data_IF_840781873834
#
_entry.id   IF_840781873834
#
_cell.length_a   1.000
_cell.length_b   1.000
_cell.length_c   1.000
_cell.angle_alpha   90.00
_cell.angle_beta   90.00
_cell.angle_gamma   90.00
#
_symmetry.space_group_name_H-M   'P 1'
#
loop_
_entity.id
_entity.type
_entity.pdbx_description
1 polymer ?
#
# COMPACT_ATOMS: atom_id res chain seq x y z
N UNK A 1 29.53 30.09 8.79
CA UNK A 1 30.36 28.91 8.36
C UNK A 1 29.32 28.04 7.55
N UNK A 2 29.52 28.06 6.77
CA UNK A 2 28.28 27.01 5.21
C UNK A 2 28.26 25.79 6.01
N UNK A 3 26.49 25.68 6.40
CA UNK A 3 26.12 24.54 7.07
C UNK A 3 26.31 23.65 5.10
N UNK A 4 26.91 22.79 5.09
CA UNK A 4 27.22 21.63 4.54
C UNK A 4 25.71 20.50 4.29
N UNK A 5 24.55 21.62 3.98
CA UNK A 5 23.41 20.33 3.87
C UNK A 5 24.16 19.15 2.56
N UNK A 6 24.19 18.10 2.56
CA UNK A 6 24.35 17.43 1.68
C UNK A 6 23.53 17.50 0.57
N UNK A 7 24.26 18.22 -0.81
CA UNK A 7 23.22 17.83 -1.72
C UNK A 7 22.57 17.12 -2.38
N UNK A 8 20.70 16.86 -2.13
CA UNK A 8 20.06 15.75 -2.94
C UNK A 8 20.93 15.38 -3.99
N UNK A 9 21.60 14.34 -4.18
CA UNK A 9 22.35 14.09 -5.37
C UNK A 9 21.08 13.87 -6.73
N UNK A 10 21.31 14.66 -7.43
CA UNK A 10 20.03 14.83 -8.99
C UNK A 10 20.85 13.67 -9.81
N UNK A 11 19.74 12.53 -9.82
CA UNK A 11 20.10 11.24 -10.95
C UNK A 11 19.32 11.61 -11.91
N UNK A 12 19.60 11.33 -13.14
CA UNK A 12 18.93 11.91 -14.34
C UNK A 12 17.63 10.62 -14.90
N UNK A 13 16.67 11.39 -14.66
CA UNK A 13 15.37 10.30 -14.44
C UNK A 13 14.74 10.58 -13.50
N UNK A 14 15.41 11.20 -12.58
CA UNK A 14 14.33 11.48 -11.20
C UNK A 14 13.24 12.50 -11.06
N UNK A 15 11.69 11.79 -10.97
CA UNK A 15 11.11 12.86 -10.80
C UNK A 15 10.70 13.78 -10.09
N UNK A 16 10.40 14.86 -10.28
CA UNK A 16 9.94 15.79 -9.19
C UNK A 16 9.16 15.18 -8.06
N UNK A 17 8.20 14.18 -8.26
CA UNK A 17 7.10 13.16 -7.57
C UNK A 17 8.09 12.78 -6.46
N UNK A 18 9.48 11.68 -7.04
CA UNK A 18 10.02 11.56 -5.78
C UNK A 18 11.14 12.46 -5.39
N UNK A 19 11.55 12.71 -5.76
CA UNK A 19 12.40 14.32 -5.38
C UNK A 19 11.89 14.91 -3.98
N UNK A 20 10.52 15.22 -3.77
CA UNK A 20 9.45 15.45 -2.99
C UNK A 20 9.32 14.79 -1.94
N UNK A 21 8.91 13.70 -1.94
CA UNK A 21 8.97 11.98 -0.96
C UNK A 21 10.21 12.30 0.00
N UNK A 22 11.34 12.49 -1.18
CA UNK A 22 12.16 12.19 -0.21
C UNK A 22 12.56 13.27 0.50
N UNK A 23 12.56 14.58 -0.08
CA UNK A 23 12.71 15.81 0.99
C UNK A 23 11.64 16.09 2.05
N UNK A 24 10.45 15.49 2.27
CA UNK A 24 9.84 14.98 3.37
C UNK A 24 10.28 14.87 4.66
N UNK A 25 11.22 13.86 4.53
CA UNK A 25 12.39 13.62 5.77
C UNK A 25 13.78 14.29 5.25
N UNK A 26 13.91 14.15 7.19
CA UNK A 26 15.07 15.15 7.70
C UNK A 26 16.11 14.52 6.65
N UNK A 27 17.43 15.51 5.95
CA UNK A 27 18.59 15.27 5.30
C UNK A 27 19.13 13.36 6.09
N UNK A 28 19.26 13.03 7.36
CA UNK A 28 19.91 12.23 7.81
C UNK A 28 19.29 11.04 7.30
N UNK A 29 18.27 11.19 6.87
CA UNK A 29 17.10 9.28 6.77
C UNK A 29 17.27 9.23 5.25
N UNK A 30 18.05 10.52 4.76
CA UNK A 30 17.75 9.85 3.11
C UNK A 30 19.18 9.52 1.82
N UNK A 31 18.25 8.86 1.26
CA UNK A 31 19.61 8.11 0.35
C UNK A 31 20.77 7.44 1.02
N UNK A 32 20.55 6.75 2.07
CA UNK A 32 21.26 5.67 2.98
C UNK A 32 21.75 4.96 2.25
N UNK A 33 23.21 4.46 2.52
CA UNK A 33 23.53 3.49 1.70
C UNK A 33 23.89 2.21 2.67
N UNK A 34 23.66 0.91 2.10
CA UNK A 34 24.06 -0.07 3.01
C UNK A 34 24.92 -0.69 1.95
N UNK A 35 26.17 -1.92 3.01
CA UNK A 35 26.63 -2.57 2.23
C UNK A 35 26.40 -4.25 2.67
N UNK A 36 25.86 -5.09 1.56
CA UNK A 36 25.30 -6.55 2.08
C UNK A 36 26.94 -7.04 2.09
N UNK A 37 26.79 -7.68 3.69
CA UNK A 37 28.18 -8.08 4.24
C UNK A 37 27.99 -9.70 3.10
N UNK A 38 27.05 -10.14 3.14
CA UNK A 38 27.06 -11.15 2.45
C UNK A 38 27.67 -11.76 0.78
N UNK A 39 26.84 -10.59 0.04
CA UNK A 39 27.32 -10.44 -1.69
C UNK A 39 28.40 -9.24 -2.01
N UNK A 40 28.49 -8.43 -0.47
CA UNK A 40 29.31 -7.07 -1.02
C UNK A 40 27.93 -5.88 -2.07
N UNK A 41 27.37 -6.31 -2.32
CA UNK A 41 26.15 -5.63 -3.13
C UNK A 41 26.02 -3.81 -2.16
N UNK A 42 26.14 -3.18 -2.68
CA UNK A 42 25.58 -1.65 -2.52
C UNK A 42 24.10 -1.56 -2.59
N UNK A 43 23.10 -1.29 -1.43
CA UNK A 43 21.84 -0.54 -1.62
C UNK A 43 21.59 0.25 -0.89
N UNK A 44 21.14 1.47 -1.59
CA UNK A 44 20.61 2.54 -0.95
C UNK A 44 18.85 2.67 -1.14
N UNK A 45 19.00 2.94 0.07
CA UNK A 45 17.45 3.37 0.38
C UNK A 45 17.24 5.11 -0.12
N UNK A 46 15.92 4.89 -0.21
CA UNK A 46 15.61 5.79 -0.85
C UNK A 46 15.20 7.08 0.90
N UNK A 47 14.79 6.31 1.75
CA UNK A 47 14.30 6.87 2.79
C UNK A 47 14.64 5.93 3.79
N UNK A 48 15.88 6.03 5.32
CA UNK A 48 15.69 5.11 6.05
C UNK A 48 15.68 5.48 7.72
N UNK A 49 14.75 5.08 8.23
CA UNK A 49 13.98 5.91 9.50
C UNK A 49 15.16 5.25 10.45
N UNK A 50 15.14 6.08 11.72
CA UNK A 50 15.93 5.63 12.93
C UNK A 50 14.85 4.80 13.72
N UNK A 51 13.71 4.17 13.00
CA UNK A 51 13.29 3.10 13.78
C UNK A 51 13.36 1.92 12.66
N UNK A 52 14.38 1.71 12.17
CA UNK A 52 15.28 1.04 11.15
C UNK A 52 13.97 0.56 9.74
N UNK A 53 12.91 1.16 9.41
CA UNK A 53 12.11 1.43 8.27
C UNK A 53 12.83 2.04 7.22
N UNK A 54 13.14 0.87 6.41
CA UNK A 54 12.69 1.69 4.72
C UNK A 54 11.83 2.06 4.12
N UNK A 55 11.70 3.08 3.50
CA UNK A 55 11.28 3.46 2.76
C UNK A 55 11.78 3.43 1.29
N UNK A 56 10.56 2.88 0.16
CA UNK A 56 11.01 3.16 -1.31
C UNK A 56 10.06 3.39 -2.25
N UNK A 57 10.47 4.69 -2.62
CA UNK A 57 9.36 5.10 -3.53
C UNK A 57 10.02 5.22 -4.90
N UNK A 58 8.82 4.64 -5.57
CA UNK A 58 8.57 4.36 -7.16
C UNK A 58 7.54 4.85 -8.04
N UNK A 59 8.48 5.84 -8.96
CA UNK A 59 7.37 6.00 -10.22
C UNK A 59 7.12 5.01 -11.29
N UNK A 60 7.80 4.27 -11.78
CA UNK A 60 7.32 3.17 -12.64
C UNK A 60 7.91 1.87 -12.06
N UNK A 61 7.43 1.16 -12.39
CA UNK A 61 7.33 -0.63 -12.25
C UNK A 61 8.99 -0.92 -12.41
N UNK A 62 9.34 -1.76 -11.13
CA UNK A 62 11.10 -2.01 -10.78
C UNK A 62 10.58 -4.00 -12.05
N UNK A 63 11.53 -3.92 -11.95
CA UNK A 63 11.92 -5.49 -12.08
C UNK A 63 11.59 -6.58 -10.92
N UNK A 64 11.33 -7.74 -11.13
CA UNK A 64 11.16 -8.96 -10.32
C UNK A 64 12.31 -9.21 -9.01
N UNK A 65 13.60 -9.13 -10.59
CA UNK A 65 14.81 -9.41 -9.64
C UNK A 65 14.67 -8.28 -8.69
N UNK A 66 14.80 -7.08 -8.58
CA UNK A 66 14.62 -5.54 -7.86
C UNK A 66 14.00 -5.51 -6.96
N UNK A 67 12.84 -6.09 -7.01
CA UNK A 67 11.97 -6.13 -6.09
C UNK A 67 12.38 -7.53 -5.19
N UNK A 68 12.20 -8.28 -5.55
CA UNK A 68 12.77 -9.66 -4.16
C UNK A 68 14.81 -9.03 -3.87
N UNK A 69 15.05 -8.69 -4.45
CA UNK A 69 16.63 -8.38 -3.97
C UNK A 69 16.41 -7.01 -2.70
N UNK A 70 15.39 -5.81 -3.13
CA UNK A 70 15.18 -5.46 -2.01
C UNK A 70 14.41 -5.98 -0.96
N UNK A 71 13.50 -6.16 -0.91
CA UNK A 71 12.66 -7.07 0.10
C UNK A 71 13.42 -8.10 0.75
N UNK A 72 14.27 -9.09 0.47
CA UNK A 72 15.25 -10.09 1.36
C UNK A 72 16.13 -8.70 1.94
N UNK A 73 16.65 -8.10 1.71
CA UNK A 73 17.58 -6.85 1.85
C UNK A 73 17.20 -6.19 3.02
N UNK A 74 16.33 -5.15 2.76
CA UNK A 74 15.56 -4.27 4.05
C UNK A 74 14.18 -5.51 4.93
N UNK A 75 14.52 -5.61 6.00
CA UNK A 75 13.70 -6.19 6.67
C UNK A 75 12.08 -5.42 7.23
N UNK A 76 12.33 -4.30 7.07
CA UNK A 76 11.36 -3.05 7.61
C UNK A 76 10.86 -3.13 6.31
N UNK A 77 11.00 -2.72 5.17
CA UNK A 77 10.53 -2.49 3.96
C UNK A 77 9.10 -1.55 3.55
N UNK A 78 8.86 -0.57 3.39
CA UNK A 78 7.32 0.12 2.89
C UNK A 78 7.49 0.58 1.27
N UNK A 79 7.03 -0.02 0.29
CA UNK A 79 7.04 0.86 -0.51
C UNK A 79 5.64 1.85 -1.36
N UNK A 80 5.80 3.02 -1.50
CA UNK A 80 5.59 4.02 -1.46
C UNK A 80 5.42 4.45 -3.30
N UNK A 81 4.18 3.99 -3.91
CA UNK A 81 4.13 4.17 -5.70
C UNK A 81 3.22 5.16 -5.88
N UNK A 82 3.91 5.62 -7.06
CA UNK A 82 3.12 6.84 -7.30
C UNK A 82 2.00 6.88 -8.06
N UNK A 83 0.86 6.59 -7.73
CA UNK A 83 -0.58 6.50 -8.35
C UNK A 83 -1.12 7.21 -9.54
N UNK A 84 -0.66 8.12 -9.43
CA UNK A 84 -1.02 9.60 -10.88
C UNK A 84 -1.35 8.90 -12.02
N UNK A 85 -0.07 7.75 -11.99
CA UNK A 85 -0.46 7.57 -13.31
C UNK A 85 -0.85 6.10 -13.65
N UNK A 86 -1.63 4.89 -12.42
CA UNK A 86 -2.02 4.53 -12.82
C UNK A 86 -3.39 4.34 -13.24
N UNK A 87 -3.56 3.72 -14.67
CA UNK A 87 -5.26 3.63 -15.16
C UNK A 87 -6.00 3.01 -14.57
N UNK A 88 -7.00 3.23 -14.56
CA UNK A 88 -8.31 2.32 -13.90
C UNK A 88 -8.02 2.50 -12.09
N UNK A 89 -7.08 2.96 -11.54
CA UNK A 89 -7.26 2.71 -10.09
C UNK A 89 -8.33 3.83 -9.48
N UNK A 90 -9.75 3.60 -9.26
CA UNK A 90 -10.77 4.24 -8.81
C UNK A 90 -10.81 3.14 -7.32
N UNK A 91 -10.69 4.34 -6.19
CA UNK A 91 -11.29 4.47 -4.84
C UNK A 91 -13.02 4.65 -4.94
N UNK A 92 -13.67 3.14 -4.35
CA UNK A 92 -14.75 3.14 -4.33
C UNK A 92 -15.96 3.35 -3.17
N UNK A 93 -16.17 1.86 -2.57
CA UNK A 93 -17.17 2.83 -1.66
C UNK A 93 -16.19 2.25 -0.11
N UNK A 94 -17.20 2.92 0.72
CA UNK A 94 -16.52 2.92 2.21
C UNK A 94 -16.74 1.41 3.03
N UNK A 95 -16.08 0.95 3.35
CA UNK A 95 -16.21 -0.69 4.17
C UNK A 95 -16.42 -0.44 5.85
N UNK A 96 -17.23 -1.32 5.92
CA UNK A 96 -17.18 -1.73 7.74
C UNK A 96 -15.86 -2.02 8.12
N UNK A 97 -15.28 -1.91 9.33
CA UNK A 97 -14.13 -2.86 10.05
C UNK A 97 -14.25 -4.26 9.15
N UNK A 98 -13.20 -4.78 8.16
CA UNK A 98 -13.32 -5.93 7.60
C UNK A 98 -12.98 -6.70 8.40
N UNK A 99 -12.61 -6.97 9.58
CA UNK A 99 -12.41 -7.91 10.71
C UNK A 99 -13.48 -7.85 11.71
N UNK A 100 -14.67 -6.97 11.63
CA UNK A 100 -15.50 -6.72 12.15
C UNK A 100 -16.83 -8.56 12.56
N UNK A 101 -16.79 -8.84 14.05
CA UNK A 101 -17.06 -10.20 14.54
C UNK A 101 -18.54 -10.51 13.53
N UNK A 102 -19.46 -9.97 13.43
CA UNK A 102 -20.51 -9.67 12.94
C UNK A 102 -20.55 -10.19 11.38
N UNK A 103 -19.20 -9.88 10.29
CA UNK A 103 -19.13 -10.66 9.53
C UNK A 103 -18.10 -11.66 9.25
N UNK A 104 -18.04 -12.45 10.42
CA UNK A 104 -17.40 -13.57 10.30
C UNK A 104 -17.94 -14.98 9.74
N UNK A 105 -19.25 -14.74 9.20
CA UNK A 105 -19.96 -16.07 8.82
C UNK A 105 -20.50 -15.03 7.01
N UNK A 106 -19.26 -14.59 6.63
CA UNK A 106 -19.63 -13.28 5.51
C UNK A 106 -18.22 -13.15 4.77
N UNK A 107 -17.82 -13.21 3.45
CA UNK A 107 -17.31 -12.87 2.61
C UNK A 107 -17.45 -12.27 1.68
N UNK A 108 -16.31 -11.08 1.31
CA UNK A 108 -16.94 -9.98 0.30
C UNK A 108 -16.64 -10.75 -0.96
N UNK A 109 -17.78 -10.10 -1.89
CA UNK A 109 -17.54 -10.06 -3.11
C UNK A 109 -16.32 -9.83 -4.10
N UNK A 110 -15.82 -10.60 -5.06
CA UNK A 110 -14.94 -9.91 -5.72
C UNK A 110 -15.56 -9.32 -6.77
N UNK A 111 -16.36 -7.80 -6.65
CA UNK A 111 -16.99 -7.39 -7.86
C UNK A 111 -16.74 -5.23 -7.51
N UNK A 112 -17.21 -4.77 -8.47
CA UNK A 112 -16.56 -3.32 -8.05
C UNK A 112 -18.44 -2.84 -7.37
N UNK A 113 -19.30 -3.74 -7.46
CA UNK A 113 -20.35 -3.86 -5.82
C UNK A 113 -19.89 -4.14 -4.73
N UNK A 114 -20.15 -3.20 -3.51
CA UNK A 114 -19.51 -3.78 -2.42
C UNK A 114 -21.24 -4.40 -2.60
N UNK A 115 -20.60 -5.54 -1.66
CA UNK A 115 -21.50 -6.88 -1.66
C UNK A 115 -20.87 -7.91 -0.92
N UNK A 116 -21.71 -8.66 -0.25
CA UNK A 116 -21.23 -10.14 0.47
C UNK A 116 -21.49 -11.24 0.07
N UNK A 117 -21.30 -12.75 0.46
CA UNK A 117 -21.62 -13.87 0.27
C UNK A 117 -21.61 -14.77 2.03
N UNK A 118 -23.05 -15.54 1.96
CA UNK A 118 -22.36 -16.45 3.10
C UNK A 118 -21.47 -17.21 2.68
N UNK A 119 -20.58 -17.90 3.57
CA UNK A 119 -19.71 -18.95 4.06
C UNK A 119 -20.24 -20.05 3.67
N UNK A 120 -21.38 -20.43 4.04
CA UNK A 120 -22.28 -21.38 3.88
C UNK A 120 -22.61 -21.34 2.42
N UNK A 121 -22.76 -20.56 1.19
CA UNK A 121 -23.62 -20.01 0.03
C UNK A 121 -22.46 -20.43 -0.75
N UNK A 122 -21.31 -20.27 -0.75
CA UNK A 122 -19.85 -20.67 -1.58
C UNK A 122 -19.99 -22.36 -1.77
N UNK A 123 -20.75 -23.38 -1.66
CA UNK A 123 -20.61 -24.37 -1.95
C UNK A 123 -22.57 -24.74 -2.53
N UNK A 124 -22.99 -23.78 -2.74
CA UNK A 124 -23.93 -24.03 -3.13
C UNK A 124 -24.05 -23.60 -4.86
N UNK A 125 -25.04 -24.39 -5.69
CA UNK A 125 -25.06 -24.25 -7.38
C UNK A 125 -25.53 -22.61 -7.31
N UNK A 126 -25.99 -22.01 -6.40
CA UNK A 126 -26.59 -20.49 -6.92
C UNK A 126 -26.52 -19.79 -5.23
N UNK A 127 -25.21 -19.42 -5.18
CA UNK A 127 -25.11 -18.60 -4.08
C UNK A 127 -25.79 -17.04 -3.67
N UNK A 128 -26.10 -16.93 -2.49
CA UNK A 128 -27.07 -15.62 -2.45
C UNK A 128 -26.27 -14.21 -2.47
N UNK A 129 -26.09 -13.41 -3.18
CA UNK A 129 -25.01 -12.05 -3.13
C UNK A 129 -26.21 -11.06 -2.35
N UNK A 130 -25.65 -10.82 -1.22
CA UNK A 130 -26.24 -9.78 -0.13
C UNK A 130 -25.70 -8.09 -0.19
N UNK A 131 -26.33 -7.77 -0.59
CA UNK A 131 -25.72 -5.34 -0.30
C UNK A 131 -26.00 -5.46 1.36
N UNK A 132 -24.90 -4.34 1.41
CA UNK A 132 -24.90 -3.58 2.64
C UNK A 132 -26.41 -3.19 3.38
N UNK A 133 -27.62 -3.16 2.47
CA UNK A 133 -29.09 -2.81 2.80
C UNK A 133 -29.55 -3.95 3.68
N UNK A 134 -29.35 -5.35 3.12
CA UNK A 134 -29.95 -6.29 3.41
C UNK A 134 -30.23 -6.71 4.77
N UNK A 135 -31.10 -7.13 5.27
CA UNK A 135 -31.21 -7.25 6.84
C UNK A 135 -30.36 -7.64 7.88
N UNK A 136 -29.38 -8.01 7.31
CA UNK A 136 -28.82 -9.36 7.96
C UNK A 136 -27.10 -8.31 8.21
N UNK A 137 -26.79 -7.65 7.12
CA UNK A 137 -25.49 -6.74 7.02
C UNK A 137 -25.93 -5.11 7.58
N UNK A 138 -26.52 -5.20 7.25
CA UNK A 138 -27.97 -3.14 7.32
C UNK A 138 -27.28 -2.53 8.60
N UNK A 139 -26.90 -3.33 9.58
CA UNK A 139 -26.56 -2.53 10.96
C UNK A 139 -25.33 -2.44 11.36
N UNK A 140 -24.24 -3.26 9.99
CA UNK A 140 -22.43 -2.79 10.44
C UNK A 140 -22.36 -1.29 10.19
N UNK A 141 -21.78 -0.84 10.89
CA UNK A 141 -21.37 0.30 10.66
C UNK A 141 -19.56 0.29 9.24
N UNK A 142 -19.76 1.20 8.54
CA UNK A 142 -19.07 1.93 7.85
C UNK A 142 -17.89 2.78 8.21
N UNK A 143 -16.71 2.33 8.14
CA UNK A 143 -15.55 2.94 8.59
C UNK A 143 -15.47 4.65 7.60
N UNK A 144 -14.96 5.22 8.11
CA UNK A 144 -14.31 6.54 7.40
C UNK A 144 -12.78 6.18 7.15
N UNK A 145 -11.80 5.45 7.16
CA UNK A 145 -10.88 4.98 6.70
C UNK A 145 -10.52 3.62 5.66
N UNK A 146 -11.47 2.96 5.81
CA UNK A 146 -11.34 1.66 4.63
C UNK A 146 -12.19 2.04 3.73
N UNK A 147 -11.61 1.39 2.19
CA UNK A 147 -12.67 1.26 1.04
C UNK A 147 -12.46 0.08 0.26
N UNK A 148 -13.19 -0.23 -0.40
CA UNK A 148 -13.34 -0.99 -1.99
C UNK A 148 -12.24 -0.36 -2.55
N UNK A 149 -11.91 -0.86 -3.98
CA UNK A 149 -11.24 -0.37 -4.86
C UNK A 149 -11.11 -1.00 -6.45
N UNK A 150 -11.08 -0.19 -7.27
CA UNK A 150 -10.47 -1.73 -8.78
C UNK A 150 -9.65 -0.95 -9.16
N UNK A 151 -8.43 -1.52 -9.63
CA UNK A 151 -7.30 -1.75 -10.30
C UNK A 151 -7.07 -2.16 -11.31
N UNK A 152 -7.60 -1.76 -12.47
CA UNK A 152 -7.69 -2.41 -13.69
C UNK A 152 -6.83 -3.13 -14.63
N UNK A 153 -5.43 -1.93 -14.27
CA UNK A 153 -4.01 -2.28 -15.18
C UNK A 153 -3.23 -2.11 -14.57
N UNK A 154 -3.31 -3.32 -13.31
CA UNK A 154 -1.56 -3.17 -12.47
C UNK A 154 -0.77 -4.04 -12.57
N UNK A 155 0.44 -3.51 -12.61
CA UNK A 155 1.86 -4.26 -12.80
C UNK A 155 1.81 -5.15 -12.40
N UNK A 156 2.02 -6.41 -12.89
CA UNK A 156 2.22 -7.58 -11.98
C UNK A 156 3.13 -7.92 -10.80
N UNK A 157 4.31 -6.59 -10.87
CA UNK A 157 5.49 -6.55 -10.16
C UNK A 157 4.75 -6.45 -8.98
N UNK A 158 4.00 -5.14 -7.98
CA UNK A 158 3.04 -5.03 -7.18
C UNK A 158 2.33 -6.25 -6.81
N UNK A 159 1.85 -7.47 -7.48
CA UNK A 159 1.00 -8.22 -7.00
C UNK A 159 2.03 -9.04 -6.17
N UNK A 160 3.19 -9.37 -6.30
CA UNK A 160 4.29 -10.10 -5.80
C UNK A 160 5.21 -9.79 -4.41
N UNK A 161 4.60 -8.40 -4.44
CA UNK A 161 5.67 -7.49 -3.33
C UNK A 161 5.30 -8.13 -1.94
N UNK A 162 5.36 -8.58 -0.97
CA UNK A 162 5.37 -8.64 -0.03
C UNK A 162 5.66 -8.16 1.56
N UNK A 163 6.01 -7.07 0.85
CA UNK A 163 6.13 -5.50 1.95
C UNK A 163 4.67 -4.84 1.61
N UNK A 164 4.47 -4.01 2.99
CA UNK A 164 3.12 -3.41 2.49
C UNK A 164 3.64 -2.18 1.24
N UNK A 165 2.70 -1.68 0.54
CA UNK A 165 2.22 -0.62 -0.78
C UNK A 165 1.28 0.02 0.06
N UNK A 166 1.70 1.21 -0.41
CA UNK A 166 1.56 2.79 -0.47
C UNK A 166 1.28 3.05 -1.52
N UNK A 167 -0.13 3.57 -1.92
CA UNK A 167 -0.29 4.21 -3.20
C UNK A 167 -0.57 5.83 -2.79
N UNK A 168 0.19 6.85 -3.19
CA UNK A 168 0.03 8.57 -3.35
C UNK A 168 -0.67 8.14 -5.08
N UNK A 169 -1.83 8.95 -4.63
CA UNK A 169 -2.67 9.68 -6.03
C UNK A 169 -2.74 11.10 -5.91
N UNK A 170 -1.60 11.83 -5.38
CA UNK A 170 -1.29 12.96 -5.48
C UNK A 170 -2.18 14.06 -4.71
N UNK A 171 -2.92 13.70 -3.62
CA UNK A 171 -3.85 14.61 -2.57
C UNK A 171 -3.24 14.41 -1.01
N UNK A 172 -4.56 14.74 -0.27
CA UNK A 172 -4.11 15.18 1.43
C UNK A 172 -3.82 13.42 1.88
N UNK A 173 -4.27 12.25 1.31
CA UNK A 173 -4.47 10.86 1.54
C UNK A 173 -3.62 10.33 1.15
N UNK A 174 -2.69 8.86 1.50
CA UNK A 174 -2.52 7.72 1.31
C UNK A 174 -3.16 6.71 0.89
N UNK A 175 -3.14 5.16 0.44
CA UNK A 175 -3.86 4.56 0.25
C UNK A 175 -2.71 3.17 0.16
N UNK A 176 -2.33 2.45 1.37
CA UNK A 176 -2.35 1.63 1.31
C UNK A 176 -3.12 0.34 1.42
N UNK A 177 -2.57 -0.99 0.56
CA UNK A 177 -2.91 -1.72 0.03
C UNK A 177 -3.32 -2.90 1.23
N UNK A 178 -4.32 -3.04 1.79
CA UNK A 178 -4.38 -4.74 2.21
C UNK A 178 -5.09 -5.91 2.03
N UNK A 179 -5.25 -6.51 2.72
CA UNK A 179 -5.94 -8.24 2.64
C UNK A 179 -6.30 -8.48 3.44
N UNK A 180 -7.96 -9.40 3.53
CA UNK A 180 -8.68 -9.99 4.09
C UNK A 180 -8.66 -10.90 4.02
N UNK A 181 -8.58 -11.99 4.41
CA UNK A 181 -8.14 -13.26 4.18
C UNK A 181 -9.45 -14.03 4.25
N UNK A 182 -10.22 -14.75 3.10
CA UNK A 182 -11.76 -15.19 2.67
C UNK A 182 -11.08 -16.79 1.88
N UNK A 183 -11.83 -17.91 2.69
CA UNK A 183 -11.89 -18.51 1.77
C UNK A 183 -12.26 -18.64 -0.05
N UNK A 184 -12.88 -17.74 -0.36
CA UNK A 184 -12.98 -17.27 -2.32
C UNK A 184 -11.95 -16.90 -2.36
N UNK A 185 -10.81 -16.43 -1.91
CA UNK A 185 -9.44 -15.80 -1.92
C UNK A 185 -9.65 -14.10 -1.41
N UNK A 186 -8.34 -14.05 -1.48
CA UNK A 186 -7.86 -12.55 -0.69
C UNK A 186 -8.77 -11.29 -1.24
N UNK A 187 -9.57 -10.87 -0.05
CA UNK A 187 -10.09 -9.32 -0.64
C UNK A 187 -9.36 -8.51 -0.06
N UNK A 188 -8.54 -7.51 -1.89
CA UNK A 188 -7.79 -6.70 -1.57
C UNK A 188 -8.71 -5.21 -1.02
N UNK A 189 -8.42 -4.51 -0.37
CA UNK A 189 -8.97 -2.99 -0.11
C UNK A 189 -8.20 -2.15 0.48
N UNK A 190 -8.70 -0.75 0.63
CA UNK A 190 -7.67 0.06 0.61
C UNK A 190 -7.56 0.78 2.00
N UNK A 191 -6.78 0.95 2.85
CA UNK A 191 -6.75 1.61 4.37
C UNK A 191 -6.22 3.15 3.79
N UNK A 192 -7.21 4.43 4.00
CA UNK A 192 -6.71 5.34 3.89
C UNK A 192 -5.75 6.06 5.25
N UNK A 193 -4.95 7.20 4.67
CA UNK A 193 -3.73 7.41 5.89
C UNK A 193 -3.47 8.86 5.09
N UNK A 194 -4.00 9.77 6.36
CA UNK A 194 -3.06 11.71 6.05
C UNK A 194 -2.01 11.37 5.71
N UNK A 195 -1.31 11.85 4.93
CA UNK A 195 0.04 11.94 4.41
C UNK A 195 0.69 12.57 5.27
N UNK A 196 0.35 13.65 6.14
CA UNK A 196 1.24 14.41 7.28
C UNK A 196 1.25 13.17 8.35
N UNK A 197 0.49 12.69 8.76
CA UNK A 197 0.20 11.69 9.98
C UNK A 197 0.85 10.62 9.61
N UNK A 198 1.67 10.12 7.80
CA UNK A 198 2.11 8.61 7.67
C UNK A 198 3.43 9.04 7.47
N UNK A 199 3.84 10.64 7.41
CA UNK A 199 5.42 11.24 7.21
C UNK A 199 5.68 11.23 8.97
N UNK A 200 4.98 11.98 10.03
CA UNK A 200 5.10 12.35 11.32
C UNK A 200 5.40 10.86 12.18
N UNK A 201 4.67 10.00 11.54
CA UNK A 201 5.24 8.74 12.72
C UNK A 201 6.67 8.30 12.59
N UNK A 202 7.06 8.48 11.83
CA UNK A 202 9.10 8.35 11.22
C UNK A 202 9.75 9.24 11.60
N UNK A 203 8.98 10.17 11.80
CA UNK A 203 9.98 11.72 12.68
C UNK A 203 10.29 11.20 14.28
N UNK A 204 10.09 10.62 14.93
CA UNK A 204 9.60 10.30 16.11
C UNK A 204 11.08 9.39 16.48
#
# INVERSE_FOLDING_TARGET
>A
MESNSPLLRFYPGETPWHRNWKKAFPPAFREVSFVDATFGELHRADVHTPCGTTLEFQNSPISMEELRSREAFYPNLVWILNGKKFKGFRVLKSLPDVDDPRLSAYEFCHSDHLSMIRKSDLIQDKPKILNFYHPEIKGIPLTSYYYSFCWKHPHRVWFEAKCPIIVDLGGHFLYQLKQRRQLSGDYAYLHIIPRKSFIEQYLR
#
